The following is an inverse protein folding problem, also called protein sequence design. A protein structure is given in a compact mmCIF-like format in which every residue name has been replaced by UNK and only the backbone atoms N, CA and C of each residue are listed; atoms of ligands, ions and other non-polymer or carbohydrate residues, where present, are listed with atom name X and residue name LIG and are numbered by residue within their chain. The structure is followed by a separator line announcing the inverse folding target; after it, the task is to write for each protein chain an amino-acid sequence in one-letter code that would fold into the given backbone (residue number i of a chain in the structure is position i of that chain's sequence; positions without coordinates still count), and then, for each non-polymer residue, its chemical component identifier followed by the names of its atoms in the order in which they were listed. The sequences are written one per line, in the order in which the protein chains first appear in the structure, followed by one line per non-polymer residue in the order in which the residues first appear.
data_IF_818085559308
#
_entry.id   IF_818085559308
#
_cell.length_a   1.000
_cell.length_b   1.000
_cell.length_c   1.000
_cell.angle_alpha   90.00
_cell.angle_beta   90.00
_cell.angle_gamma   90.00
#
_symmetry.space_group_name_H-M   'P 1'
#
loop_
_entity.id
_entity.type
_entity.pdbx_description
1 polymer ?
#
# COMPACT_ATOMS: atom_id res chain seq x y z
N UNK A 1 -13.85 -3.36 10.81
CA UNK A 1 -12.52 -3.45 10.25
C UNK A 1 -12.78 -3.16 8.99
N UNK A 2 -12.81 -3.07 7.51
CA UNK A 2 -13.06 -2.48 6.67
C UNK A 2 -13.71 -0.96 6.25
N UNK A 3 -14.97 -0.73 7.29
CA UNK A 3 -15.44 0.38 7.36
C UNK A 3 -14.81 1.49 8.17
N UNK A 4 -14.18 0.74 8.88
CA UNK A 4 -12.88 1.66 9.65
C UNK A 4 -11.93 2.15 9.09
N UNK A 5 -11.64 1.27 7.77
CA UNK A 5 -10.35 1.74 7.17
C UNK A 5 -11.16 3.29 5.97
N UNK A 6 -12.39 2.90 5.66
CA UNK A 6 -12.85 3.75 4.96
C UNK A 6 -13.39 4.42 5.24
N UNK A 7 -13.54 5.13 6.75
CA UNK A 7 -13.63 6.18 7.22
C UNK A 7 -12.38 7.01 7.05
N UNK A 8 -11.24 6.34 7.63
CA UNK A 8 -9.99 6.84 7.60
C UNK A 8 -9.30 7.46 5.80
N UNK A 9 -10.13 6.70 5.02
CA UNK A 9 -9.72 6.86 3.31
C UNK A 9 -10.77 8.10 3.00
N UNK A 10 -12.04 8.28 3.82
CA UNK A 10 -12.89 9.29 3.38
C UNK A 10 -12.41 10.56 4.03
N UNK A 11 -11.88 10.43 5.24
CA UNK A 11 -11.54 11.76 6.10
C UNK A 11 -10.21 12.55 5.06
N UNK A 12 -9.38 11.51 4.74
CA UNK A 12 -8.54 12.31 3.87
C UNK A 12 -8.56 12.76 2.44
N UNK A 13 -7.77 14.15 2.33
CA UNK A 13 -7.55 14.68 0.78
C UNK A 13 -6.49 13.97 0.04
N UNK A 14 -5.59 13.06 0.73
CA UNK A 14 -4.71 12.45 -0.37
C UNK A 14 -4.72 11.08 0.72
N UNK A 15 -4.20 9.99 -0.47
CA UNK A 15 -3.72 8.67 0.20
C UNK A 15 -2.59 8.03 -0.66
N UNK A 16 -1.42 7.48 0.20
CA UNK A 16 -0.58 7.40 0.13
C UNK A 16 -0.74 5.66 0.41
N UNK A 17 -0.51 4.55 -0.51
CA UNK A 17 -0.95 3.04 -0.53
C UNK A 17 0.45 2.23 -0.34
N UNK A 18 1.17 1.24 0.67
CA UNK A 18 2.39 0.90 0.64
C UNK A 18 1.40 -0.68 0.40
N UNK A 19 2.11 -1.38 -0.63
CA UNK A 19 1.75 -2.82 -0.39
C UNK A 19 2.93 -3.88 -0.15
N UNK A 20 2.89 -4.62 0.68
CA UNK A 20 3.95 -5.55 1.22
C UNK A 20 4.11 -6.95 0.95
N UNK A 21 5.16 -7.81 1.25
CA UNK A 21 5.13 -9.15 0.96
C UNK A 21 4.27 -10.15 1.99
N UNK A 22 3.09 -9.68 2.24
CA UNK A 22 1.86 -10.56 3.01
C UNK A 22 0.83 -10.57 2.04
N UNK A 23 0.46 -9.30 0.78
CA UNK A 23 -0.24 -8.97 0.59
C UNK A 23 0.33 -9.81 -1.32
N UNK A 24 0.60 -11.11 -1.63
CA UNK A 24 1.05 -11.79 -2.49
C UNK A 24 0.25 -13.09 -2.99
N UNK A 25 0.36 -13.40 -3.87
CA UNK A 25 0.00 -14.56 -4.68
C UNK A 25 0.06 -16.02 -3.88
N UNK A 26 1.37 -16.18 -3.64
CA UNK A 26 1.33 -16.86 -2.56
C UNK A 26 0.57 -17.37 -1.12
N UNK A 27 0.58 -16.00 -0.36
CA UNK A 27 -0.49 -15.99 0.75
C UNK A 27 -1.96 -16.57 0.52
N UNK A 28 -2.28 -16.45 -0.18
CA UNK A 28 -4.22 -16.32 -0.43
C UNK A 28 -4.38 -16.96 -1.52
N UNK A 29 -3.81 -17.15 -3.27
CA UNK A 29 -4.18 -17.56 -4.33
C UNK A 29 -4.25 -16.02 -5.16
N UNK A 30 -4.35 -16.61 -6.63
CA UNK A 30 -4.02 -15.60 -7.98
C UNK A 30 -5.55 -14.58 -7.58
N UNK A 31 -6.46 -15.82 -7.52
CA UNK A 31 -8.20 -14.49 -7.23
C UNK A 31 -8.26 -14.42 -6.45
N UNK A 32 -7.93 -14.59 -5.05
CA UNK A 32 -8.68 -13.44 -3.97
C UNK A 32 -7.29 -12.29 -4.00
N UNK A 33 -6.12 -12.07 -4.10
CA UNK A 33 -5.34 -11.12 -4.44
C UNK A 33 -5.95 -9.91 -5.56
N UNK A 34 -6.24 -10.40 -6.69
CA UNK A 34 -6.95 -9.66 -7.68
C UNK A 34 -8.41 -9.41 -6.81
N UNK A 35 -9.67 -9.89 -6.21
CA UNK A 35 -10.82 -9.53 -5.73
C UNK A 35 -9.91 -8.54 -4.69
N UNK A 36 -9.31 -8.33 -3.94
CA UNK A 36 -8.50 -7.76 -3.47
C UNK A 36 -8.25 -6.36 -3.83
N UNK A 37 -7.61 -6.54 -4.76
CA UNK A 37 -6.78 -5.50 -5.69
C UNK A 37 -8.46 -4.41 -5.82
N UNK A 38 -9.56 -5.38 -7.01
CA UNK A 38 -10.77 -5.00 -7.18
C UNK A 38 -11.21 -4.00 -5.98
N UNK A 39 -11.64 -4.37 -4.53
CA UNK A 39 -12.18 -3.94 -3.60
C UNK A 39 -11.32 -2.82 -2.89
N UNK A 40 -9.31 -2.45 -3.06
CA UNK A 40 -8.73 -1.55 -3.00
C UNK A 40 -9.21 -0.71 -4.08
N UNK A 41 -9.41 -0.66 -5.14
CA UNK A 41 -9.65 -0.23 -6.63
C UNK A 41 -11.06 0.77 -6.18
N UNK A 42 -11.99 -0.01 -5.69
CA UNK A 42 -13.29 0.51 -4.74
C UNK A 42 -13.20 2.20 -3.71
N UNK A 43 -12.18 1.15 -3.25
CA UNK A 43 -12.24 2.42 -2.23
C UNK A 43 -10.87 3.52 -2.16
N UNK A 44 -10.45 3.60 -3.54
CA UNK A 44 -9.93 4.24 -3.83
C UNK A 44 -10.37 5.04 -4.71
N UNK A 45 -11.60 5.08 -5.07
CA UNK A 45 -12.72 5.63 -6.52
C UNK A 45 -12.63 7.10 -5.79
N UNK A 46 -12.07 7.69 -7.04
CA UNK A 46 -12.10 9.55 -6.51
C UNK A 46 -11.77 10.16 -5.81
N UNK A 47 -10.61 9.22 -4.86
CA UNK A 47 -9.28 9.79 -4.43
C UNK A 47 -7.58 10.53 -5.16
N UNK A 48 -7.32 11.53 -4.51
CA UNK A 48 -6.36 11.75 -4.78
C UNK A 48 -5.36 10.63 -4.51
N UNK A 49 -4.58 9.49 -5.10
CA UNK A 49 -3.81 8.22 -4.78
C UNK A 49 -2.27 8.44 -5.01
N UNK A 50 -1.50 7.68 -4.53
CA UNK A 50 -0.09 6.80 -4.67
C UNK A 50 -0.01 5.46 -4.16
N UNK A 51 0.31 4.76 -5.64
CA UNK A 51 0.77 3.22 -4.56
C UNK A 51 2.24 2.90 -5.05
N UNK A 52 3.15 2.16 -3.88
CA UNK A 52 4.19 1.77 -3.56
C UNK A 52 3.95 0.22 -3.40
N UNK A 53 4.46 -0.45 -4.37
CA UNK A 53 4.30 -1.96 -3.93
C UNK A 53 5.98 -2.66 -3.85
N UNK A 54 5.89 -3.70 -3.20
CA UNK A 54 6.90 -4.60 -3.21
C UNK A 54 6.95 -6.09 -4.48
N UNK A 55 5.39 -5.98 -4.76
CA UNK A 55 5.35 -7.29 -5.47
C UNK A 55 5.65 -6.92 -6.64
N UNK A 56 6.28 -7.91 -7.10
CA UNK A 56 7.14 -8.28 -8.88
C UNK A 56 6.15 -9.05 -9.50
N UNK A 57 4.71 -9.61 -9.23
CA UNK A 57 3.96 -10.37 -9.76
C UNK A 57 3.33 -9.65 -11.28
N UNK A 58 3.08 -8.18 -10.80
CA UNK A 58 3.12 -7.35 -12.04
C UNK A 58 1.13 -7.58 -11.83
N UNK A 59 0.57 -8.54 -11.07
CA UNK A 59 -0.85 -8.94 -10.83
C UNK A 59 -1.18 -7.27 -10.88
N UNK A 60 -1.39 -6.64 -9.95
CA UNK A 60 -1.50 -5.59 -9.54
C UNK A 60 -2.10 -4.28 -11.04
N UNK A 61 -1.10 -4.47 -12.06
CA UNK A 61 -1.18 -4.12 -13.24
C UNK A 61 -2.34 -4.52 -13.81
N UNK A 62 -3.36 -5.50 -13.68
CA UNK A 62 -4.75 -6.54 -14.35
C UNK A 62 -5.81 -5.66 -13.63
N UNK A 63 -5.41 -5.01 -13.07
CA UNK A 63 -6.35 -4.31 -11.69
C UNK A 63 -7.10 -3.31 -12.57
N UNK A 64 -8.57 -2.44 -11.81
CA UNK A 64 -8.55 -1.31 -12.08
C UNK A 64 -8.06 -0.15 -11.63
N UNK A 65 -6.83 -0.50 -10.81
CA UNK A 65 -6.05 0.90 -10.44
C UNK A 65 -5.29 1.77 -11.00
N UNK A 66 -5.38 2.75 -10.93
CA UNK A 66 -4.43 3.38 -12.30
C UNK A 66 -3.00 3.51 -12.47
N UNK A 67 -2.50 2.69 -13.71
CA UNK A 67 -1.44 2.49 -13.96
C UNK A 67 -0.35 3.61 -13.55
N UNK A 68 -0.29 4.78 -13.83
CA UNK A 68 0.12 6.00 -13.37
C UNK A 68 0.29 6.66 -12.35
N UNK A 69 -0.41 5.85 -11.11
CA UNK A 69 -0.23 5.99 -9.90
C UNK A 69 0.41 5.08 -8.91
N UNK A 70 1.14 4.11 -10.11
CA UNK A 70 1.82 2.57 -9.21
C UNK A 70 2.60 3.17 -9.11
N UNK A 71 3.90 2.32 -8.15
CA UNK A 71 5.64 2.57 -8.61
C UNK A 71 5.63 0.91 -8.06
N UNK A 72 6.79 0.46 -8.46
CA UNK A 72 7.11 -0.77 -8.18
C UNK A 72 8.45 -1.15 -8.46
N UNK A 73 9.25 -0.88 -6.86
CA UNK A 73 11.06 -0.03 -6.59
C UNK A 73 11.33 -1.45 -6.53
N UNK A 74 10.81 -2.87 -6.57
CA UNK A 74 11.38 -4.12 -6.34
C UNK A 74 11.30 -4.89 -7.80
N UNK A 75 10.70 -4.32 -9.11
CA UNK A 75 11.04 -5.08 -10.52
C UNK A 75 9.89 -5.42 -10.86
N UNK A 76 9.87 -6.27 -11.34
CA UNK A 76 9.03 -6.94 -12.42
C UNK A 76 9.03 -8.68 -12.77
N UNK A 77 8.68 -9.58 -13.15
CA UNK A 77 8.86 -10.58 -13.21
C UNK A 77 8.57 -10.89 -14.67
N UNK A 78 7.58 -9.79 -15.53
CA UNK A 78 7.57 -10.10 -16.76
C UNK A 78 8.27 -9.52 -17.66
N UNK A 79 8.80 -8.53 -17.00
CA UNK A 79 9.91 -7.60 -17.57
C UNK A 79 11.64 -8.26 -17.27
N UNK A 80 11.82 -10.12 -16.36
CA UNK A 80 12.68 -10.21 -16.16
C UNK A 80 14.10 -9.20 -15.64
N UNK A 81 13.40 -8.45 -14.98
CA UNK A 81 13.97 -6.85 -13.85
C UNK A 81 13.49 -7.31 -12.10
N UNK A 82 14.10 -8.38 -11.52
CA UNK A 82 13.71 -8.23 -10.08
C UNK A 82 14.62 -7.73 -9.03
N UNK A 83 14.27 -7.49 -7.98
CA UNK A 83 15.31 -6.89 -7.41
C UNK A 83 16.24 -8.07 -6.72
N UNK A 84 15.87 -9.14 -6.80
CA UNK A 84 16.72 -10.59 -6.42
C UNK A 84 17.72 -10.96 -7.15
N UNK A 85 17.54 -10.31 -8.29
CA UNK A 85 18.54 -10.23 -9.86
C UNK A 85 20.03 -9.59 -9.38
N UNK A 86 20.95 -10.37 -10.15
CA UNK A 86 22.11 -9.73 -9.82
C UNK A 86 22.37 -8.80 -10.71
N UNK A 87 21.69 -8.63 -11.82
CA UNK A 87 21.68 -7.63 -13.38
C UNK A 87 20.43 -6.35 -13.26
N UNK A 88 20.04 -6.49 -11.74
CA UNK A 88 18.79 -5.94 -11.41
C UNK A 88 19.24 -3.55 -11.81
N UNK A 89 18.05 -3.78 -12.72
CA UNK A 89 18.49 -2.25 -13.00
C UNK A 89 17.29 -1.54 -12.59
N UNK A 90 17.85 -0.31 -11.80
CA UNK A 90 16.87 0.69 -11.03
C UNK A 90 15.93 1.38 -12.36
N UNK A 91 16.72 1.48 -13.34
CA UNK A 91 16.90 2.38 -14.05
C UNK A 91 15.17 2.76 -14.76
N UNK A 92 14.70 1.16 -14.40
CA UNK A 92 12.84 1.31 -15.66
C UNK A 92 11.94 1.55 -14.58
N UNK A 93 12.61 0.99 -12.94
CA UNK A 93 11.43 2.24 -12.35
C UNK A 93 11.52 4.18 -11.47
N UNK A 94 13.12 4.19 -12.06
CA UNK A 94 13.11 5.65 -11.89
C UNK A 94 12.40 6.71 -12.34
N UNK A 95 12.27 6.85 -13.62
CA UNK A 95 11.17 7.55 -14.00
C UNK A 95 9.98 7.69 -13.17
N UNK A 96 9.17 6.55 -12.91
CA UNK A 96 7.68 6.56 -11.84
C UNK A 96 8.22 6.73 -10.58
N UNK A 97 9.54 6.85 -10.20
CA UNK A 97 9.75 7.19 -8.68
C UNK A 97 9.85 8.56 -8.65
N UNK A 98 10.17 9.16 -9.67
CA UNK A 98 10.41 10.56 -9.45
C UNK A 98 8.73 11.52 -9.43
N UNK A 99 8.04 10.84 -10.55
CA UNK A 99 6.58 11.17 -10.25
C UNK A 99 6.17 10.68 -8.99
N UNK A 100 5.94 9.69 -8.50
CA UNK A 100 5.95 9.28 -7.09
C UNK A 100 6.67 10.27 -5.76
N UNK A 101 7.71 10.77 -5.95
CA UNK A 101 8.42 11.78 -5.20
C UNK A 101 7.92 13.25 -5.44
N UNK A 102 7.63 13.41 -6.32
CA UNK A 102 7.06 14.61 -6.49
C UNK A 102 5.73 14.64 -6.12
N UNK A 103 4.65 13.48 -6.46
CA UNK A 103 3.26 13.60 -5.72
C UNK A 103 3.83 13.76 -4.00
N UNK A 104 4.60 12.68 -3.49
CA UNK A 104 4.75 13.02 -1.91
C UNK A 104 4.81 14.14 -1.66
N UNK A 105 6.00 15.05 -2.16
CA UNK A 105 5.68 16.49 -2.02
C UNK A 105 4.92 17.60 -1.79
N UNK A 106 3.61 17.07 -2.60
CA UNK A 106 2.22 18.17 -2.84
C UNK A 106 1.61 17.23 -1.82
N UNK A 107 1.68 15.95 -0.60
CA UNK A 107 1.03 15.58 0.65
C UNK A 107 1.32 16.66 2.01
N UNK A 108 2.59 17.47 1.98
CA UNK A 108 2.67 18.06 2.90
C UNK A 108 1.58 18.96 3.40
N UNK A 109 1.67 19.09 4.77
CA UNK A 109 0.28 19.91 4.93
C UNK A 109 -1.42 19.63 4.62
N UNK A 110 -1.37 18.38 4.14
CA UNK A 110 -3.02 18.12 3.66
C UNK A 110 -3.02 16.85 4.34
N UNK A 111 -4.27 16.60 4.81
CA UNK A 111 -4.74 15.18 5.46
C UNK A 111 -4.66 13.86 4.68
N UNK A 112 -3.32 13.25 5.12
CA UNK A 112 -2.63 12.33 4.48
C UNK A 112 -3.01 10.74 4.72
N UNK A 113 -3.77 9.98 4.61
CA UNK A 113 -4.39 8.45 4.85
C UNK A 113 -3.00 7.48 4.04
N UNK A 114 -2.32 6.99 4.73
CA UNK A 114 -0.97 6.15 5.08
C UNK A 114 -1.76 5.19 5.39
N UNK A 115 -1.68 3.97 3.77
CA UNK A 115 -2.29 2.90 3.96
C UNK A 115 -1.26 1.31 3.80
N UNK A 116 -1.38 0.74 5.11
CA UNK A 116 0.24 -0.34 4.82
C UNK A 116 -0.41 -1.24 5.35
N UNK A 117 -0.78 -2.22 3.54
CA UNK A 117 -1.27 -3.60 3.41
C UNK A 117 0.12 -4.47 3.48
N UNK A 118 -0.06 -5.59 4.27
CA UNK A 118 1.04 -6.36 4.63
C UNK A 118 2.58 -5.75 4.29
N UNK A 119 2.52 -4.73 4.77
CA UNK A 119 3.96 -4.13 4.72
C UNK A 119 5.11 -4.75 5.94
N UNK A 120 5.97 -5.61 5.75
CA UNK A 120 6.73 -6.48 6.92
C UNK A 120 8.01 -5.85 6.42
N UNK A 121 9.29 -6.53 7.05
CA UNK A 121 10.12 -6.09 7.07
C UNK A 121 11.32 -6.81 6.06
N UNK A 122 10.78 -7.55 4.68
CA UNK A 122 11.46 -8.17 3.50
C UNK A 122 12.35 -6.69 2.66
N UNK A 123 11.76 -5.79 2.46
CA UNK A 123 12.46 -4.49 2.20
C UNK A 123 12.09 -3.11 2.86
N UNK A 124 12.12 -2.77 4.12
CA UNK A 124 11.51 -2.01 5.00
C UNK A 124 11.64 -0.32 4.36
N UNK A 125 13.29 -0.09 4.27
CA UNK A 125 13.79 0.95 3.12
C UNK A 125 12.86 1.44 2.46
N UNK A 126 11.70 0.79 1.86
CA UNK A 126 11.13 1.10 0.68
C UNK A 126 10.00 1.69 0.78
N UNK A 127 9.20 0.74 1.47
CA UNK A 127 8.21 1.44 2.16
C UNK A 127 7.82 1.52 3.97
N UNK A 128 8.03 0.77 4.68
CA UNK A 128 7.85 0.90 6.16
C UNK A 128 8.29 1.60 6.83
N UNK A 129 9.92 2.21 6.86
CA UNK A 129 10.61 3.23 7.45
C UNK A 129 9.97 4.60 6.77
N UNK A 130 10.36 5.01 5.47
CA UNK A 130 9.69 5.90 4.65
C UNK A 130 7.99 6.29 5.30
N UNK A 131 7.39 5.40 5.44
CA UNK A 131 6.00 5.70 5.61
C UNK A 131 5.79 6.09 7.07
N UNK A 132 6.29 5.49 7.90
CA UNK A 132 6.79 5.84 9.37
C UNK A 132 7.24 7.41 9.38
N UNK A 133 8.25 7.60 8.67
CA UNK A 133 8.86 9.03 8.58
C UNK A 133 7.81 10.10 8.50
N UNK A 134 7.00 9.62 7.30
CA UNK A 134 6.06 10.80 6.75
C UNK A 134 4.98 10.78 7.77
N UNK A 135 4.54 9.90 8.28
CA UNK A 135 3.56 9.97 9.57
C UNK A 135 3.97 11.12 10.72
N UNK A 136 5.29 10.43 11.15
CA UNK A 136 6.27 11.14 12.25
C UNK A 136 6.15 13.36 11.66
N UNK A 137 5.80 12.85 10.57
CA UNK A 137 6.55 14.40 9.94
C UNK A 137 5.21 15.48 10.05
N UNK A 138 4.75 14.62 9.02
CA UNK A 138 2.92 15.32 8.58
C UNK A 138 1.88 15.34 9.77
N UNK A 139 1.74 16.27 10.76
CA UNK A 139 1.00 16.46 11.76
C UNK A 139 -0.48 15.33 11.82
N UNK A 140 -0.59 15.92 10.20
CA UNK A 140 -2.26 16.04 10.12
C UNK A 140 -2.39 14.47 9.33
N UNK A 141 -1.62 13.76 9.01
CA UNK A 141 -1.36 12.39 8.28
C UNK A 141 -1.79 11.23 9.60
N UNK A 142 -2.61 10.63 8.78
CA UNK A 142 -3.35 8.92 9.90
C UNK A 142 -2.30 8.20 9.08
N UNK A 143 -1.77 7.44 10.03
CA UNK A 143 -1.15 5.59 9.27
C UNK A 143 -1.94 4.39 9.90
N UNK A 144 -2.77 3.73 8.58
CA UNK A 144 -3.39 2.41 8.92
C UNK A 144 -2.73 1.52 8.61
N UNK A 145 -2.26 0.41 9.31
CA UNK A 145 -1.26 -1.02 8.97
C UNK A 145 -2.27 -1.90 9.39
N UNK A 146 -2.24 -2.64 8.00
CA UNK A 146 -2.42 -4.11 8.50
C UNK A 146 -1.72 -5.27 8.28
N UNK A 147 -1.31 -5.73 8.58
CA UNK A 147 -0.64 -7.12 8.62
C UNK A 147 -0.77 -8.58 9.91
N UNK A 148 -0.84 -9.44 9.20
CA UNK A 148 -1.07 -10.79 10.28
C UNK A 148 -0.24 -10.12 11.84
N UNK A 149 1.39 -10.40 11.75
CA UNK A 149 2.44 -10.79 12.64
C UNK A 149 2.75 -8.90 13.29
N UNK A 150 3.43 -8.18 11.82
CA UNK A 150 3.75 -6.77 12.18
C UNK A 150 3.14 -5.72 12.07
N UNK A 151 1.69 -5.83 12.83
CA UNK A 151 0.98 -4.85 12.80
C UNK A 151 1.04 -3.75 13.79
N UNK A 152 2.93 -3.55 14.46
CA UNK A 152 2.65 -2.98 15.60
C UNK A 152 3.19 -1.51 15.49
N UNK A 153 3.14 -0.66 15.88
CA UNK A 153 3.16 1.06 15.84
C UNK A 153 4.01 1.55 16.79
N UNK A 154 4.89 2.14 16.49
CA UNK A 154 6.05 2.99 17.25
C UNK A 154 4.96 4.51 18.17
N UNK A 155 5.56 4.68 19.21
CA UNK A 155 4.82 5.38 19.74
C UNK A 155 4.44 6.98 19.38
N UNK A 156 5.20 7.17 18.90
CA UNK A 156 5.12 8.68 18.22
C UNK A 156 3.93 9.14 17.23
N UNK A 157 3.35 7.95 16.30
CA UNK A 157 2.02 8.47 15.89
C UNK A 157 1.24 7.19 16.25
N UNK A 158 1.56 6.55 17.36
CA UNK A 158 -0.13 5.26 17.75
C UNK A 158 -1.21 6.31 17.94
N UNK A 159 -1.67 7.46 18.36
CA UNK A 159 -2.67 7.98 18.55
C UNK A 159 -3.16 8.34 17.31
N UNK A 160 -2.61 8.51 16.45
CA UNK A 160 -3.09 8.88 14.88
C UNK A 160 -3.12 7.98 13.74
N UNK A 161 -2.85 6.52 14.69
CA UNK A 161 -2.86 5.37 13.59
C UNK A 161 -3.70 4.05 13.95
N UNK A 162 -4.21 3.25 13.28
CA UNK A 162 -4.93 2.40 13.65
C UNK A 162 -4.36 1.09 12.95
N UNK A 163 -3.40 0.52 13.90
CA UNK A 163 -3.57 -1.02 13.59
C UNK A 163 -4.01 -2.11 13.63
N UNK A 164 -4.28 -3.04 12.81
CA UNK A 164 -4.87 -4.31 12.55
C UNK A 164 -4.15 -5.47 12.28
N UNK A 165 -4.19 -6.42 13.57
CA UNK A 165 -3.86 -7.27 13.11
C UNK A 165 -4.47 -8.77 12.55
N UNK A 166 -4.51 -8.32 11.59
CA UNK A 166 -5.25 -9.54 10.18
C UNK A 166 -4.75 -9.73 8.94
N UNK A 167 -4.72 -10.67 8.12
CA UNK A 167 -4.13 -10.74 6.64
C UNK A 167 -4.77 -9.58 5.88
N UNK A 168 -3.72 -8.65 5.02
CA UNK A 168 -4.53 -7.36 4.48
C UNK A 168 -5.72 -7.89 3.63
N UNK A 169 -5.16 -9.12 2.43
CA UNK A 169 -6.43 -10.18 1.49
C UNK A 169 -7.28 -10.24 2.12
N UNK A 170 -7.43 -11.16 3.55
CA UNK A 170 -9.01 -11.30 4.17
C UNK A 170 -10.01 -10.46 4.42
N UNK A 171 -9.16 -9.08 5.04
CA UNK A 171 -9.44 -8.38 5.08
C UNK A 171 -10.17 -6.97 3.80
N UNK A 172 -9.90 -7.60 2.87
CA UNK A 172 -10.57 -6.77 1.62
C UNK A 172 -11.13 -7.72 0.92
N UNK A 173 -11.37 -8.51 0.86
CA UNK A 173 -12.46 -9.96 0.44
C UNK A 173 -13.45 -10.12 1.34
N UNK A 174 -12.97 -10.16 2.40
CA UNK A 174 -14.49 -10.68 3.41
C UNK A 174 -15.36 -9.61 3.78
N UNK A 175 -16.03 -9.47 2.66
CA UNK A 175 -17.22 -8.51 2.63
C UNK A 175 -18.25 -9.30 3.34
N UNK A 176 -18.72 -8.54 4.22
CA UNK A 176 -19.57 -9.14 5.15
C UNK A 176 -20.78 -10.35 4.77
N UNK A 177 -20.78 -11.26 5.77
CA UNK A 177 -21.63 -12.71 5.83
C UNK A 177 -22.75 -12.04 6.88
N UNK A 178 -23.05 -10.82 6.34
CA UNK A 178 -24.24 -10.44 7.58
C UNK A 178 -25.17 -9.36 6.71
N UNK A 179 -26.13 -10.04 5.49
CA UNK A 179 -26.72 -9.32 5.23
C UNK A 179 -27.52 -10.55 4.31
N UNK A 180 -28.13 -11.15 5.63
CA UNK A 180 -29.24 -12.11 5.66
C UNK A 180 -30.77 -11.61 6.36
#
# INVERSE_FOLDING_TARGET
MLEEIREYVDAAELILVGIGEEFSIKQAGREQVMEAYETLAGLLKGKGYFIVTLQTDDLIYESRLAKERIVAPCGSDAAGNVVTDEEYDESMYLPQWEVYTKWLQNTLNHKLCILELGVGFAYPSVIRFPFEKIAYFNQKARLVRVHSEFAQLTPEIRERSLSVTMSPIKLLTEQEEKRV
#
